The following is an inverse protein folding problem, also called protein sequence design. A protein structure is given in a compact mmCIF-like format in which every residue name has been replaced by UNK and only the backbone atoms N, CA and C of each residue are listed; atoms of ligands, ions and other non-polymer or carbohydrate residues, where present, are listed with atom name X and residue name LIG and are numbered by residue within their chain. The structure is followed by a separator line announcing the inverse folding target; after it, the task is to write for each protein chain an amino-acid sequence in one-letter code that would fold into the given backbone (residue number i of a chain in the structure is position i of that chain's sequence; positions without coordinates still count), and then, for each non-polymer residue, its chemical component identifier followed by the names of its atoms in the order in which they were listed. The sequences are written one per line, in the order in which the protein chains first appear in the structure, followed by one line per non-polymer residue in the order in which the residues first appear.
data_IF_207208651910
#
_entry.id   IF_207208651910
#
_cell.length_a   1.000
_cell.length_b   1.000
_cell.length_c   1.000
_cell.angle_alpha   90.00
_cell.angle_beta   90.00
_cell.angle_gamma   90.00
#
_symmetry.space_group_name_H-M   'P 1'
#
loop_
_entity.id
_entity.type
_entity.pdbx_description
1 polymer ?
#
# COMPACT_ATOMS: atom_id res chain seq x y z
N UNK A 1 58.63 13.20 -25.42
CA UNK A 1 58.03 11.84 -25.49
C UNK A 1 57.33 12.14 -23.79
N UNK A 2 56.15 11.75 -23.99
CA UNK A 2 54.98 12.27 -22.99
C UNK A 2 54.61 10.77 -22.88
N UNK A 3 54.70 10.35 -21.86
CA UNK A 3 53.96 9.34 -20.78
C UNK A 3 52.70 9.23 -20.81
N UNK A 4 52.55 8.08 -21.19
CA UNK A 4 50.84 7.98 -20.80
C UNK A 4 50.60 7.02 -19.60
N UNK A 5 49.60 7.98 -18.82
CA UNK A 5 48.92 7.33 -17.52
C UNK A 5 48.10 6.52 -18.35
N UNK A 6 48.22 4.77 -18.24
CA UNK A 6 47.11 4.27 -18.02
C UNK A 6 46.28 4.13 -16.91
N UNK A 7 44.71 3.99 -16.86
CA UNK A 7 43.54 4.25 -15.84
C UNK A 7 44.00 2.19 -15.05
N UNK A 8 44.16 2.27 -14.12
CA UNK A 8 43.99 1.25 -13.31
C UNK A 8 42.02 0.26 -13.50
N UNK A 9 42.12 -0.88 -14.12
CA UNK A 9 41.13 -1.68 -13.81
C UNK A 9 40.24 -1.58 -12.73
N UNK A 10 39.13 -1.22 -12.36
CA UNK A 10 38.37 -1.32 -11.27
C UNK A 10 37.81 -2.95 -10.63
N UNK A 11 38.73 -3.32 -9.85
CA UNK A 11 38.53 -4.67 -9.52
C UNK A 11 36.64 -5.60 -9.43
N UNK A 12 36.45 -6.44 -10.50
CA UNK A 12 35.40 -6.94 -10.17
C UNK A 12 35.43 -7.83 -8.72
N UNK A 13 34.59 -7.66 -8.14
CA UNK A 13 33.89 -8.37 -6.99
C UNK A 13 33.50 -9.57 -7.80
N UNK A 14 33.92 -11.00 -7.58
CA UNK A 14 33.78 -12.49 -7.91
C UNK A 14 32.50 -12.85 -8.08
N UNK A 15 31.53 -12.97 -9.18
CA UNK A 15 30.11 -13.84 -8.95
C UNK A 15 29.88 -14.76 -8.73
N UNK A 16 30.94 -15.27 -7.77
CA UNK A 16 30.56 -16.37 -6.86
C UNK A 16 30.02 -16.40 -5.58
N UNK A 17 30.63 -15.52 -4.95
CA UNK A 17 30.72 -14.50 -3.81
C UNK A 17 29.59 -14.32 -3.18
N UNK A 18 28.81 -13.16 -4.42
CA UNK A 18 27.64 -12.36 -4.71
C UNK A 18 26.45 -13.29 -4.18
N UNK A 19 26.79 -14.30 -5.02
CA UNK A 19 25.50 -15.70 -5.57
C UNK A 19 25.09 -16.34 -3.83
N UNK A 20 26.80 -16.65 -3.05
CA UNK A 20 26.36 -17.54 -1.84
C UNK A 20 25.59 -16.18 -0.77
N UNK A 21 25.82 -15.36 -0.96
CA UNK A 21 25.33 -14.12 0.01
C UNK A 21 23.80 -14.47 -0.11
N UNK A 22 23.65 -14.63 -1.37
CA UNK A 22 21.85 -14.13 -1.94
C UNK A 22 21.07 -15.50 -1.67
N UNK A 23 21.60 -16.20 -1.27
CA UNK A 23 21.21 -17.55 -1.23
C UNK A 23 20.79 -17.71 -0.31
N UNK A 24 21.98 -17.40 1.01
CA UNK A 24 21.26 -17.34 2.54
C UNK A 24 20.58 -16.65 2.57
N UNK A 25 20.45 -14.97 2.20
CA UNK A 25 19.77 -14.19 2.40
C UNK A 25 17.98 -14.45 1.85
N UNK A 26 18.08 -15.40 0.79
CA UNK A 26 16.57 -16.46 0.33
C UNK A 26 15.95 -16.99 1.42
N UNK A 27 17.29 -18.22 1.93
CA UNK A 27 16.90 -19.03 2.84
C UNK A 27 16.57 -18.60 4.28
N UNK A 28 16.99 -17.52 4.08
CA UNK A 28 16.04 -16.92 5.77
C UNK A 28 15.17 -16.18 5.94
N UNK A 29 14.99 -15.46 4.68
CA UNK A 29 13.83 -14.94 4.06
C UNK A 29 12.82 -15.98 4.06
N UNK A 30 12.80 -17.36 3.48
CA UNK A 30 11.87 -18.62 3.36
C UNK A 30 10.93 -18.64 4.71
N UNK A 31 12.40 -19.00 5.24
CA UNK A 31 12.11 -19.40 6.54
C UNK A 31 10.99 -18.52 7.71
N UNK A 32 11.49 -17.46 7.46
CA UNK A 32 10.70 -16.19 8.38
C UNK A 32 9.46 -16.37 7.54
N UNK A 33 9.13 -16.01 6.34
CA UNK A 33 8.30 -15.72 5.61
C UNK A 33 7.29 -17.19 5.92
N UNK A 34 7.86 -18.64 5.83
CA UNK A 34 6.95 -19.47 6.00
C UNK A 34 6.59 -19.76 7.83
N UNK A 35 7.49 -19.18 9.21
CA UNK A 35 6.80 -18.92 10.01
C UNK A 35 5.48 -17.98 9.89
N UNK A 36 6.06 -16.52 9.16
CA UNK A 36 4.94 -15.52 9.59
C UNK A 36 3.63 -15.70 8.44
N UNK A 37 3.65 -16.66 7.78
CA UNK A 37 2.11 -17.26 6.70
C UNK A 37 1.50 -17.69 7.76
N UNK A 38 2.50 -19.08 9.00
CA UNK A 38 1.24 -19.76 9.51
C UNK A 38 0.71 -18.98 10.68
N UNK A 39 1.31 -18.22 11.55
CA UNK A 39 0.74 -17.14 12.34
C UNK A 39 -0.33 -16.24 11.56
N UNK A 40 0.23 -15.35 10.62
CA UNK A 40 -0.88 -15.08 9.85
C UNK A 40 -2.06 -15.51 9.13
N UNK A 41 -2.35 -16.54 8.85
CA UNK A 41 -3.28 -17.53 8.48
C UNK A 41 -4.67 -17.28 9.47
N UNK A 42 -4.25 -17.79 10.69
CA UNK A 42 -5.13 -17.61 12.10
C UNK A 42 -5.64 -16.12 12.21
N UNK A 43 -4.77 -15.77 12.47
CA UNK A 43 -4.84 -13.84 12.36
C UNK A 43 -6.15 -13.51 11.36
N UNK A 44 -5.47 -13.11 10.06
CA UNK A 44 -6.18 -13.08 9.00
C UNK A 44 -7.55 -14.11 8.69
N UNK A 45 -8.01 -14.82 9.07
CA UNK A 45 -8.92 -15.59 9.62
C UNK A 45 -10.04 -15.04 10.16
N UNK A 46 -9.91 -14.59 11.20
CA UNK A 46 -10.92 -14.29 12.46
C UNK A 46 -10.80 -12.27 12.32
N UNK A 47 -9.97 -11.85 11.70
CA UNK A 47 -9.95 -10.46 11.16
C UNK A 47 -11.03 -10.29 9.84
N UNK A 48 -10.69 -11.40 9.01
CA UNK A 48 -11.39 -11.66 8.04
C UNK A 48 -13.06 -11.57 8.46
N UNK A 49 -13.84 -12.21 9.50
CA UNK A 49 -15.09 -12.76 9.61
C UNK A 49 -15.48 -11.42 10.45
N UNK A 50 -14.43 -10.95 11.03
CA UNK A 50 -14.93 -9.70 12.27
C UNK A 50 -15.25 -8.08 10.96
N UNK A 51 -13.97 -7.81 10.08
CA UNK A 51 -14.25 -7.05 9.09
C UNK A 51 -15.52 -7.35 8.58
N UNK A 52 -15.80 -8.44 7.55
CA UNK A 52 -16.88 -9.02 6.30
C UNK A 52 -17.97 -8.02 7.36
N UNK A 53 -18.08 -8.33 8.48
CA UNK A 53 -19.57 -8.16 9.44
C UNK A 53 -19.29 -6.84 9.38
N UNK A 54 -18.56 -6.03 9.73
CA UNK A 54 -19.01 -4.87 10.07
C UNK A 54 -18.60 -3.86 8.42
N UNK A 55 -18.15 -4.80 7.84
CA UNK A 55 -17.95 -3.88 6.46
C UNK A 55 -19.72 -3.93 6.19
N UNK A 56 -20.10 -5.13 5.70
CA UNK A 56 -21.16 -5.48 5.07
C UNK A 56 -22.47 -4.54 5.46
N UNK A 57 -22.59 -4.09 6.88
CA UNK A 57 -23.31 -3.02 7.22
C UNK A 57 -23.19 -1.29 7.01
N UNK A 58 -22.18 -1.20 6.23
CA UNK A 58 -21.58 0.10 5.76
C UNK A 58 -21.26 0.28 4.78
N UNK A 59 -21.27 -0.98 3.37
CA UNK A 59 -20.65 -0.79 2.27
C UNK A 59 -21.44 0.67 1.70
N UNK A 60 -22.84 0.17 1.84
CA UNK A 60 -23.29 1.67 1.21
C UNK A 60 -23.55 2.86 1.48
N UNK A 61 -22.45 3.19 2.13
CA UNK A 61 -22.72 4.62 2.66
C UNK A 61 -21.13 4.70 2.09
N UNK A 62 -19.77 3.82 2.31
CA UNK A 62 -18.65 4.20 1.93
C UNK A 62 -18.75 3.83 0.11
N UNK A 63 -19.42 3.42 -0.69
CA UNK A 63 -19.78 3.74 -1.84
C UNK A 63 -19.93 5.04 -2.33
N UNK A 64 -21.15 5.16 -1.60
CA UNK A 64 -21.54 6.58 -1.72
C UNK A 64 -20.25 8.27 -1.59
N UNK A 65 -20.02 7.75 -0.87
CA UNK A 65 -18.45 8.47 -0.27
C UNK A 65 -17.68 8.12 -1.46
N UNK A 66 -17.14 7.19 -2.52
CA UNK A 66 -16.39 7.23 -3.11
C UNK A 66 -16.72 7.37 -4.64
N UNK A 67 -17.92 7.78 -4.58
CA UNK A 67 -18.73 8.18 -6.05
C UNK A 67 -18.64 9.34 -6.38
N UNK A 68 -19.29 9.98 -4.62
CA UNK A 68 -19.19 11.48 -4.80
C UNK A 68 -17.87 12.32 -4.86
N UNK A 69 -16.76 11.85 -4.21
CA UNK A 69 -15.25 11.61 -4.53
C UNK A 69 -15.00 11.72 -6.01
N UNK A 70 -15.44 10.41 -7.09
CA UNK A 70 -15.46 10.45 -8.33
C UNK A 70 -15.59 11.57 -8.84
N UNK A 71 -17.47 11.88 -8.50
CA UNK A 71 -18.15 12.97 -9.29
C UNK A 71 -16.89 14.38 -9.07
N UNK A 72 -16.50 14.67 -7.86
CA UNK A 72 -15.68 15.49 -7.68
C UNK A 72 -14.44 16.09 -7.88
N UNK A 73 -13.52 15.18 -8.67
CA UNK A 73 -12.79 15.16 -9.34
C UNK A 73 -13.12 14.91 -11.31
N UNK A 74 -14.20 14.33 -11.39
CA UNK A 74 -14.35 14.68 -12.65
C UNK A 74 -14.68 16.14 -13.04
N UNK A 75 -15.55 16.50 -12.01
CA UNK A 75 -16.02 18.41 -11.56
C UNK A 75 -14.55 18.99 -11.84
N UNK A 76 -13.11 19.07 -10.99
CA UNK A 76 -12.00 19.24 -11.09
C UNK A 76 -11.33 19.02 -12.35
N UNK A 77 -11.74 18.08 -13.01
CA UNK A 77 -11.02 17.59 -14.37
C UNK A 77 -11.91 19.07 -15.87
N UNK A 78 -13.00 19.36 -15.39
CA UNK A 78 -13.54 20.06 -16.65
C UNK A 78 -12.64 21.68 -16.09
N UNK A 79 -12.33 21.64 -14.79
CA UNK A 79 -11.10 23.11 -15.52
C UNK A 79 -10.43 22.77 -16.12
N UNK A 80 -9.53 21.74 -16.88
CA UNK A 80 -8.10 21.15 -17.20
C UNK A 80 -9.16 21.03 -19.05
N UNK A 81 -10.32 22.04 -19.83
CA UNK A 81 -10.81 21.85 -20.91
C UNK A 81 -9.85 22.26 -22.15
N UNK A 82 -9.20 23.02 -21.20
CA UNK A 82 -7.67 23.54 -22.04
C UNK A 82 -6.19 22.55 -22.07
N UNK A 83 -6.51 21.47 -21.74
CA UNK A 83 -5.29 20.38 -21.21
C UNK A 83 -5.70 19.03 -21.71
N UNK A 84 -6.16 18.72 -22.79
CA UNK A 84 -6.61 17.59 -23.03
C UNK A 84 -5.96 16.09 -22.11
N UNK A 85 -4.65 16.06 -22.08
CA UNK A 85 -3.67 15.29 -21.10
C UNK A 85 -4.20 15.07 -19.69
N UNK A 86 -4.24 16.56 -19.22
CA UNK A 86 -4.56 16.36 -17.56
C UNK A 86 -6.00 16.47 -17.26
N UNK A 87 -7.18 16.92 -18.23
CA UNK A 87 -8.43 16.30 -18.34
C UNK A 87 -8.58 14.84 -18.04
N UNK A 88 -8.14 13.99 -19.22
CA UNK A 88 -7.92 12.43 -19.67
C UNK A 88 -7.49 11.87 -17.95
N UNK A 89 -6.08 12.54 -17.36
CA UNK A 89 -5.88 11.61 -16.14
C UNK A 89 -7.28 11.79 -15.13
N UNK A 90 -7.65 13.21 -14.86
CA UNK A 90 -8.74 13.28 -13.79
C UNK A 90 -9.91 12.40 -14.63
N UNK A 91 -10.36 12.25 -15.78
CA UNK A 91 -11.39 11.65 -16.33
C UNK A 91 -11.10 9.76 -16.25
N UNK A 92 -9.68 9.67 -15.93
CA UNK A 92 -9.46 7.73 -16.01
C UNK A 92 -9.47 7.98 -14.26
N UNK A 93 -9.39 8.59 -13.47
CA UNK A 93 -8.88 8.31 -11.99
C UNK A 93 -10.40 8.79 -11.24
N UNK A 94 -11.79 9.27 -11.99
CA UNK A 94 -12.99 9.34 -11.30
C UNK A 94 -13.80 7.94 -12.09
N UNK A 95 -13.22 7.37 -12.79
CA UNK A 95 -14.01 6.06 -13.49
C UNK A 95 -13.72 4.97 -12.80
N UNK A 96 -12.03 5.25 -12.76
CA UNK A 96 -11.76 4.09 -11.72
C UNK A 96 -12.47 4.16 -10.04
N UNK A 97 -12.59 5.20 -9.56
CA UNK A 97 -13.21 5.36 -8.70
C UNK A 97 -14.62 4.72 -8.70
N UNK A 98 -15.36 5.12 -9.43
CA UNK A 98 -16.93 4.47 -10.10
C UNK A 98 -17.09 3.86 -10.33
N UNK A 99 -15.93 2.68 -10.63
CA UNK A 99 -15.96 1.41 -10.88
C UNK A 99 -15.87 0.39 -9.42
N UNK A 100 -14.59 1.31 -8.46
CA UNK A 100 -14.76 0.92 -6.84
C UNK A 100 -15.90 1.06 -6.35
N UNK A 101 -16.62 1.99 -6.45
CA UNK A 101 -18.15 2.05 -6.05
C UNK A 101 -19.15 0.90 -6.05
N UNK A 102 -18.97 1.44 -7.38
CA UNK A 102 -19.85 -0.24 -7.92
C UNK A 102 -19.44 -1.36 -7.39
N UNK A 103 -18.21 -1.57 -7.61
CA UNK A 103 -17.62 -2.88 -6.99
C UNK A 103 -17.74 -2.99 -5.09
N UNK A 104 -17.88 -1.80 -4.62
CA UNK A 104 -18.18 -2.08 -3.04
C UNK A 104 -19.59 -2.52 -2.70
N UNK A 105 -20.67 -1.84 -3.43
CA UNK A 105 -21.91 -1.84 -3.34
C UNK A 105 -22.14 -3.48 -3.81
N UNK A 106 -21.62 -3.68 -5.11
CA UNK A 106 -22.52 -5.14 -5.47
C UNK A 106 -21.69 -6.31 -5.02
N UNK A 107 -20.64 -6.45 -4.29
CA UNK A 107 -19.12 -7.59 -3.51
C UNK A 107 -19.15 -7.09 -2.60
N UNK A 108 -19.20 -8.42 -2.04
CA UNK A 108 -18.61 -9.18 -0.68
C UNK A 108 -16.95 -8.72 -0.92
N UNK A 109 -16.54 -7.78 -0.19
CA UNK A 109 -14.95 -8.18 0.83
C UNK A 109 -14.44 -9.57 0.36
N UNK A 110 -15.01 -10.31 1.15
CA UNK A 110 -14.93 -12.28 0.27
C UNK A 110 -14.25 -12.33 -1.23
N UNK A 111 -15.20 -11.63 -1.74
CA UNK A 111 -15.04 -11.95 -3.33
C UNK A 111 -13.78 -11.02 -3.90
N UNK A 112 -13.62 -10.01 -3.30
CA UNK A 112 -12.21 -8.92 -3.44
C UNK A 112 -11.12 -9.47 -2.97
N UNK A 113 -11.15 -10.00 -1.62
CA UNK A 113 -9.91 -11.02 -1.40
C UNK A 113 -9.58 -12.37 -2.16
N UNK A 114 -10.54 -13.02 -2.43
CA UNK A 114 -10.55 -14.24 -3.91
C UNK A 114 -10.10 -13.70 -4.87
N UNK A 115 -10.27 -12.61 -5.75
CA UNK A 115 -9.75 -12.42 -6.71
C UNK A 115 -8.08 -11.01 -5.99
N UNK A 116 -7.71 -10.85 -5.54
CA UNK A 116 -6.38 -10.17 -4.72
C UNK A 116 -5.64 -11.32 -4.95
N UNK A 117 -6.05 -12.67 -3.99
CA UNK A 117 -5.07 -13.31 -4.09
C UNK A 117 -5.27 -13.87 -5.05
N UNK A 118 -5.74 -13.80 -6.12
CA UNK A 118 -5.45 -14.61 -7.52
C UNK A 118 -4.45 -13.42 -8.37
N UNK A 119 -4.64 -12.21 -7.96
CA UNK A 119 -3.38 -11.25 -8.39
C UNK A 119 -1.91 -11.31 -7.74
N UNK A 120 -2.30 -11.28 -6.14
CA UNK A 120 -0.69 -11.60 -5.77
C UNK A 120 -0.10 -12.42 -6.12
N UNK A 121 -0.80 -14.16 -6.26
CA UNK A 121 -0.07 -14.70 -7.00
C UNK A 121 0.76 -14.48 -8.06
N UNK A 122 -0.13 -13.54 -9.19
CA UNK A 122 0.66 -12.94 -9.96
C UNK A 122 1.74 -12.70 -10.55
N UNK A 123 1.81 -10.93 -9.41
CA UNK A 123 2.67 -9.99 -9.15
C UNK A 123 3.53 -9.67 -7.93
N UNK A 124 3.91 -10.45 -7.24
CA UNK A 124 4.34 -10.12 -5.77
C UNK A 124 5.38 -9.06 -5.97
N UNK A 125 5.37 -8.75 -6.80
CA UNK A 125 6.36 -7.28 -6.45
C UNK A 125 5.35 -6.03 -6.24
N UNK A 126 4.43 -6.14 -6.82
CA UNK A 126 3.18 -4.98 -6.93
C UNK A 126 2.39 -5.26 -5.44
N UNK A 127 2.14 -6.67 -4.80
CA UNK A 127 1.75 -6.63 -3.40
C UNK A 127 2.63 -6.35 -2.43
N UNK A 128 4.12 -6.67 -2.86
CA UNK A 128 5.04 -6.40 -1.39
C UNK A 128 5.05 -4.79 -1.33
N UNK A 129 4.91 -4.08 -2.87
CA UNK A 129 4.83 -2.73 -2.62
C UNK A 129 3.58 -1.80 -2.17
N UNK A 130 2.35 -2.37 -2.33
CA UNK A 130 1.30 -2.55 -2.12
C UNK A 130 0.87 -2.34 -0.35
N UNK A 131 1.60 -3.67 -0.15
CA UNK A 131 1.45 -3.85 1.67
C UNK A 131 2.39 -2.64 2.21
N UNK A 132 3.42 -2.63 1.95
CA UNK A 132 4.76 -1.24 2.33
C UNK A 132 3.65 0.05 2.73
N UNK A 133 2.83 0.31 1.40
CA UNK A 133 2.50 1.40 1.27
C UNK A 133 1.34 1.54 2.37
N UNK A 134 0.57 0.54 2.57
CA UNK A 134 -0.82 0.25 2.88
C UNK A 134 -0.50 0.42 4.67
N UNK A 135 1.02 -0.11 5.00
CA UNK A 135 1.49 -0.62 6.25
C UNK A 135 2.12 1.14 6.62
N UNK A 136 2.45 1.82 6.15
CA UNK A 136 3.15 3.35 6.01
C UNK A 136 1.70 4.20 6.58
N UNK A 137 0.61 4.13 5.84
CA UNK A 137 -1.06 5.06 5.90
C UNK A 137 -1.14 4.47 7.10
N UNK A 138 -1.45 2.76 7.20
CA UNK A 138 -1.75 2.55 8.90
C UNK A 138 -1.37 3.45 9.58
N UNK A 139 0.49 3.26 9.72
CA UNK A 139 1.30 3.71 11.04
C UNK A 139 1.04 5.28 10.66
N UNK A 140 1.02 6.38 9.58
CA UNK A 140 0.78 7.40 9.92
C UNK A 140 -1.20 7.73 10.56
N UNK A 141 -1.59 6.98 10.12
CA UNK A 141 -3.39 6.69 10.42
C UNK A 141 -3.70 6.58 12.21
N UNK A 142 -3.00 5.88 12.83
CA UNK A 142 -2.36 5.50 14.08
C UNK A 142 -2.14 6.81 15.04
N UNK A 143 -1.03 7.15 14.64
CA UNK A 143 -0.26 8.06 14.85
C UNK A 143 -1.11 9.41 15.02
N UNK A 144 -1.96 10.15 13.79
CA UNK A 144 -2.99 11.09 13.42
C UNK A 144 -3.94 10.66 14.30
N UNK A 145 -4.24 9.48 14.78
CA UNK A 145 -5.68 9.68 15.68
C UNK A 145 -4.81 9.71 17.30
N UNK A 146 -3.99 9.84 17.46
CA UNK A 146 -3.23 9.56 18.74
C UNK A 146 -2.92 11.21 18.54
N UNK A 147 -3.96 12.09 19.37
CA UNK A 147 -3.54 13.48 19.55
C UNK A 147 -2.86 12.97 21.20
N UNK A 148 -1.81 13.18 21.55
CA UNK A 148 -1.35 13.77 22.54
C UNK A 148 -1.92 14.89 23.36
N UNK A 149 -3.02 14.84 23.94
CA UNK A 149 -3.83 15.50 25.04
C UNK A 149 -3.10 15.35 26.17
N UNK A 150 -1.61 15.72 26.56
CA UNK A 150 -1.17 15.95 27.79
C UNK A 150 0.39 16.89 27.54
N UNK A 151 -0.11 17.98 28.02
CA UNK A 151 0.75 19.09 28.41
C UNK A 151 -0.01 20.27 29.01
N UNK A 152 -1.44 20.10 29.72
CA UNK A 152 -1.85 21.39 30.59
C UNK A 152 -1.57 20.69 31.82
N UNK A 153 -0.94 21.84 32.61
CA UNK A 153 -1.26 21.89 34.23
C UNK A 153 -0.27 21.00 35.33
N UNK A 154 1.07 21.21 34.96
CA UNK A 154 1.63 21.29 36.45
C UNK A 154 3.27 21.53 36.52
N UNK A 155 3.46 22.85 36.65
CA UNK A 155 4.57 23.65 37.33
C UNK A 155 4.00 24.73 38.21
N UNK A 156 3.23 25.50 38.22
CA UNK A 156 2.71 26.67 39.04
C UNK A 156 2.09 26.29 40.52
N UNK A 157 3.87 25.60 41.11
CA UNK A 157 3.72 25.58 42.58
C UNK A 157 4.67 25.02 43.22
N UNK A 158 6.02 26.28 42.90
CA UNK A 158 7.03 26.17 44.16
C UNK A 158 8.08 27.78 43.85
N UNK A 159 7.67 28.28 45.47
CA UNK A 159 8.20 28.94 46.08
C UNK A 159 9.41 30.19 45.71
#
# INVERSE_FOLDING_TARGET
MTSSASPDPVGGARPAETKADLEDLRHDVEDTASLAAERSKGLAAAARQQALSYVDDRKGEAARSVSDLAKSLRDSGKTFDDRPNIRAFFDSAAEGLDDLAGSIERRSLDDFYRQAETYARRSPVTVAVGAFAAGFLLSRFVKASGSPETDRAYDDYRA
#
